data_IF_806095750933
#
_entry.id   IF_806095750933
#
_cell.length_a   1.000
_cell.length_b   1.000
_cell.length_c   1.000
_cell.angle_alpha   90.00
_cell.angle_beta   90.00
_cell.angle_gamma   90.00
#
_symmetry.space_group_name_H-M   'P 1'
#
loop_
_entity.id
_entity.type
_entity.pdbx_description
1 polymer ?
#
# COMPACT_ATOMS: atom_id res chain seq x y z
N UNK A 1 -3.31 2.93 -24.22
CA UNK A 1 -3.13 2.63 -22.68
C UNK A 1 -3.61 4.14 -22.09
N UNK A 2 -2.90 5.16 -22.38
CA UNK A 2 -3.41 6.51 -21.76
C UNK A 2 -4.94 6.69 -21.28
N UNK A 3 -5.84 6.68 -22.45
CA UNK A 3 -7.09 6.75 -22.31
C UNK A 3 -7.74 5.72 -21.08
N UNK A 4 -7.58 4.21 -20.78
CA UNK A 4 -7.46 3.84 -20.33
C UNK A 4 -7.32 4.10 -18.40
N UNK A 5 -5.50 4.66 -18.61
CA UNK A 5 -5.46 4.88 -17.13
C UNK A 5 -5.99 6.05 -17.14
N UNK A 6 -6.35 6.87 -17.96
CA UNK A 6 -7.04 8.05 -17.36
C UNK A 6 -8.83 7.44 -17.11
N UNK A 7 -9.35 6.83 -17.82
CA UNK A 7 -10.66 6.24 -17.20
C UNK A 7 -10.43 5.38 -15.33
N UNK A 8 -9.51 4.53 -16.00
CA UNK A 8 -9.05 3.97 -14.52
C UNK A 8 -9.05 4.64 -13.19
N UNK A 9 -8.63 5.97 -13.36
CA UNK A 9 -8.10 7.20 -12.35
C UNK A 9 -9.80 8.12 -11.95
N UNK A 10 -10.21 7.92 -13.20
CA UNK A 10 -11.66 8.88 -13.12
C UNK A 10 -12.47 7.78 -12.10
N UNK A 11 -12.48 6.17 -12.22
CA UNK A 11 -13.07 5.12 -11.84
C UNK A 11 -12.86 4.92 -10.33
N UNK A 12 -11.69 5.37 -9.73
CA UNK A 12 -10.85 5.03 -8.50
C UNK A 12 -10.18 3.51 -8.80
N UNK A 13 -10.17 2.71 -10.08
CA UNK A 13 -9.52 1.56 -10.26
C UNK A 13 -8.06 1.55 -9.82
N UNK A 14 -7.72 1.73 -8.51
CA UNK A 14 -6.41 2.03 -8.39
C UNK A 14 -5.31 0.77 -8.86
N UNK A 15 -6.25 -0.58 -8.20
CA UNK A 15 -5.40 -2.00 -9.06
C UNK A 15 -5.09 -1.66 -10.41
N UNK A 16 -5.97 -1.46 -11.38
CA UNK A 16 -5.59 -0.97 -12.81
C UNK A 16 -4.95 0.11 -13.19
N UNK A 17 -4.97 1.27 -12.49
CA UNK A 17 -3.97 2.38 -12.28
C UNK A 17 -2.22 1.74 -12.19
N UNK A 18 -2.40 0.72 -10.75
CA UNK A 18 -1.32 0.75 -10.85
C UNK A 18 0.00 -0.81 -11.99
N UNK A 19 -0.96 -1.29 -12.40
CA UNK A 19 -0.83 -2.30 -13.42
C UNK A 19 -0.28 -1.49 -14.46
N UNK A 20 -0.93 -0.19 -14.75
CA UNK A 20 -1.01 0.08 -16.28
C UNK A 20 -0.05 1.00 -15.94
N UNK A 21 0.72 1.31 -14.88
CA UNK A 21 2.15 2.48 -14.62
C UNK A 21 3.25 1.48 -14.60
N UNK A 22 2.87 0.28 -13.98
CA UNK A 22 4.04 -0.62 -14.27
C UNK A 22 4.57 -1.21 -15.35
N UNK A 23 3.80 -1.27 -16.11
CA UNK A 23 4.05 -1.64 -17.74
C UNK A 23 4.55 -0.68 -18.74
N UNK A 24 4.13 0.33 -18.46
CA UNK A 24 4.81 1.57 -18.92
C UNK A 24 5.99 1.84 -18.33
N UNK A 25 6.26 1.69 -17.10
CA UNK A 25 7.58 1.92 -16.30
C UNK A 25 8.80 1.28 -16.92
N UNK A 26 8.53 -0.21 -17.55
CA UNK A 26 9.33 -0.95 -17.92
C UNK A 26 9.84 -1.94 -16.34
N UNK A 27 9.43 -1.53 -15.38
CA UNK A 27 9.53 -2.30 -14.16
C UNK A 27 9.00 -3.46 -13.67
N UNK A 28 8.59 -3.97 -15.17
CA UNK A 28 7.91 -5.62 -14.68
C UNK A 28 8.55 -6.73 -14.77
N UNK A 29 8.96 -6.98 -13.41
CA UNK A 29 9.53 -8.18 -13.10
C UNK A 29 7.82 -8.55 -12.94
N UNK A 30 7.63 -9.74 -13.77
CA UNK A 30 6.39 -10.16 -13.09
C UNK A 30 6.45 -11.16 -12.09
N UNK A 31 5.78 -9.81 -11.17
CA UNK A 31 5.99 -9.84 -9.28
C UNK A 31 5.57 -11.34 -9.00
N UNK A 32 6.61 -12.20 -8.28
CA UNK A 32 6.01 -13.19 -7.75
C UNK A 32 4.87 -12.61 -6.83
N UNK A 33 3.68 -12.95 -7.05
CA UNK A 33 2.69 -12.69 -6.62
C UNK A 33 2.92 -12.98 -4.87
N UNK A 34 3.06 -12.31 -4.16
CA UNK A 34 3.81 -12.41 -3.14
C UNK A 34 2.95 -13.39 -2.22
N UNK A 35 3.15 -14.54 -2.06
CA UNK A 35 2.14 -15.83 -1.51
C UNK A 35 1.34 -14.99 0.04
N UNK A 36 0.23 -14.60 0.14
CA UNK A 36 -0.33 -13.99 1.35
C UNK A 36 -0.59 -15.27 2.16
N UNK A 37 0.46 -15.47 3.31
CA UNK A 37 0.40 -16.63 4.47
C UNK A 37 -0.67 -15.85 5.25
N UNK A 38 -1.69 -17.23 6.19
CA UNK A 38 -2.43 -17.17 6.82
C UNK A 38 -1.33 -16.74 8.08
N UNK A 39 -2.33 -16.68 9.47
CA UNK A 39 -1.44 -16.46 11.37
C UNK A 39 -0.77 -17.55 11.01
N UNK A 40 -0.75 -19.14 10.76
CA UNK A 40 0.09 -20.12 10.67
C UNK A 40 1.39 -20.29 9.89
N UNK A 41 1.45 -18.96 8.86
CA UNK A 41 2.21 -19.36 7.74
C UNK A 41 2.33 -19.92 6.76
N UNK A 42 0.95 -20.52 6.59
CA UNK A 42 0.65 -21.21 5.25
C UNK A 42 -0.08 -20.27 4.21
N UNK A 43 1.08 -20.72 2.80
CA UNK A 43 0.07 -19.72 1.79
C UNK A 43 -1.04 -19.98 1.37
N UNK A 44 -2.04 -19.01 1.36
CA UNK A 44 -3.45 -19.32 0.51
C UNK A 44 -3.57 -18.93 -0.53
N UNK A 45 -3.50 -19.70 -1.58
CA UNK A 45 -3.86 -20.17 -3.32
C UNK A 45 -5.25 -19.47 -3.68
N UNK A 46 -6.13 -19.58 -2.76
CA UNK A 46 -7.70 -19.09 -3.30
C UNK A 46 -7.82 -18.38 -3.50
N UNK A 47 -8.44 -17.00 -3.75
CA UNK A 47 -8.60 -15.46 -3.68
C UNK A 47 -9.93 -15.30 -2.86
N UNK A 48 -10.85 -16.06 -2.55
CA UNK A 48 -11.91 -16.32 -1.21
C UNK A 48 -10.88 -16.12 -0.03
N UNK A 49 -9.78 -16.60 0.36
CA UNK A 49 -9.35 -17.23 1.20
C UNK A 49 -8.16 -16.14 1.75
N UNK A 50 -7.96 -15.52 0.63
CA UNK A 50 -7.13 -14.41 0.85
C UNK A 50 -7.97 -12.84 0.90
N UNK A 51 -9.07 -12.74 0.55
CA UNK A 51 -10.06 -11.62 0.92
C UNK A 51 -10.51 -11.81 2.32
N UNK A 52 -10.83 -12.81 3.41
CA UNK A 52 -11.05 -13.12 4.36
C UNK A 52 -9.73 -12.83 5.17
N UNK A 53 -8.54 -13.38 4.80
CA UNK A 53 -7.68 -13.26 5.60
C UNK A 53 -6.97 -11.51 5.33
N UNK A 54 -7.50 -10.81 4.08
CA UNK A 54 -7.28 -8.93 4.28
C UNK A 54 -8.27 -8.46 5.02
N UNK A 55 -9.70 -8.78 5.16
CA UNK A 55 -10.47 -9.04 6.19
C UNK A 55 -10.04 -8.63 7.49
N UNK A 56 -9.93 -9.74 7.53
CA UNK A 56 -9.45 -9.75 9.51
C UNK A 56 -8.04 -8.96 9.86
N UNK A 57 -7.39 -9.32 8.55
CA UNK A 57 -6.20 -8.07 8.68
C UNK A 57 -6.37 -6.84 9.28
N UNK A 58 -7.00 -6.46 8.35
CA UNK A 58 -7.35 -4.75 8.10
C UNK A 58 -8.18 -4.60 9.34
N UNK A 59 -9.16 -5.63 9.86
CA UNK A 59 -9.48 -5.27 11.44
C UNK A 59 -9.14 -5.32 12.05
N UNK A 60 -8.25 -5.90 12.33
CA UNK A 60 -6.95 -6.39 13.80
C UNK A 60 -6.20 -4.81 13.64
N UNK A 61 -5.54 -4.19 12.13
CA UNK A 61 -4.82 -3.48 12.54
C UNK A 61 -5.25 -2.10 12.81
N UNK A 62 -6.53 -1.38 12.12
CA UNK A 62 -7.79 -0.65 12.12
C UNK A 62 -8.33 -0.24 13.31
N UNK A 63 -8.58 -1.17 13.86
CA UNK A 63 -9.38 -1.28 14.88
C UNK A 63 -9.01 -1.46 16.30
N UNK A 64 -7.72 -1.76 16.51
CA UNK A 64 -6.94 -1.70 17.73
C UNK A 64 -6.91 -0.69 18.71
N UNK A 65 -7.34 -0.98 19.58
CA UNK A 65 -7.55 -0.36 21.05
C UNK A 65 -6.51 1.06 20.74
N UNK A 66 -6.65 1.83 21.48
CA UNK A 66 -5.08 2.91 21.96
C UNK A 66 -4.33 2.14 22.46
N UNK A 67 -3.27 1.79 22.64
CA UNK A 67 -1.76 1.36 23.15
C UNK A 67 -1.92 1.65 25.08
N UNK A 68 -2.01 1.41 25.94
CA UNK A 68 -1.85 1.21 27.51
C UNK A 68 -1.16 2.03 27.69
N UNK A 69 0.17 2.24 27.05
CA UNK A 69 1.65 2.58 27.12
C UNK A 69 1.67 3.83 26.34
N UNK A 70 1.77 5.14 26.90
CA UNK A 70 1.99 6.25 26.34
C UNK A 70 3.37 6.11 25.75
N UNK A 71 3.54 6.20 24.26
CA UNK A 71 4.64 6.44 23.80
C UNK A 71 5.79 7.12 24.33
N UNK A 72 6.56 7.09 25.04
CA UNK A 72 8.00 8.14 25.36
C UNK A 72 9.05 8.31 24.19
N UNK A 73 7.65 9.44 23.47
CA UNK A 73 8.95 9.87 22.34
C UNK A 73 10.08 11.05 22.64
N UNK A 74 10.82 10.47 22.78
CA UNK A 74 12.12 11.38 22.77
C UNK A 74 12.02 12.76 21.69
N UNK A 75 12.08 14.04 22.69
CA UNK A 75 12.08 15.64 21.45
C UNK A 75 13.11 15.35 20.72
N UNK A 76 13.18 15.40 19.19
CA UNK A 76 14.10 15.39 18.30
C UNK A 76 15.64 16.63 18.55
N UNK A 77 16.55 16.17 18.60
CA UNK A 77 17.28 17.56 19.02
C UNK A 77 17.35 18.28 17.98
N UNK A 78 17.27 18.28 17.39
CA UNK A 78 16.83 19.04 15.65
C UNK A 78 15.92 19.09 15.04
N UNK A 79 15.34 19.85 14.54
CA UNK A 79 14.42 19.94 13.72
C UNK A 79 15.24 19.87 11.97
N UNK A 80 14.30 18.86 11.32
CA UNK A 80 14.92 18.54 10.26
C UNK A 80 14.55 19.75 9.01
N UNK A 81 15.25 20.27 8.24
CA UNK A 81 15.15 21.26 7.47
C UNK A 81 14.52 20.66 6.18
N UNK A 82 12.97 20.17 6.50
CA UNK A 82 12.35 20.04 5.50
C UNK A 82 11.86 20.77 4.12
N UNK A 83 12.57 20.62 2.77
CA UNK A 83 11.51 21.38 2.10
C UNK A 83 10.51 21.37 1.78
N UNK A 84 9.36 22.19 2.11
CA UNK A 84 8.18 22.52 2.08
C UNK A 84 7.62 22.95 0.98
N UNK A 85 8.87 23.95 0.23
CA UNK A 85 8.29 24.62 -1.03
C UNK A 85 7.97 23.09 -2.42
N UNK A 86 7.04 23.99 -3.26
CA UNK A 86 6.57 23.25 -3.96
C UNK A 86 7.91 22.84 -5.10
N UNK A 87 7.82 21.38 -5.57
CA UNK A 87 8.97 21.47 -6.86
C UNK A 87 8.47 22.29 -7.82
N UNK A 88 9.47 23.08 -8.27
CA UNK A 88 9.01 23.97 -9.65
C UNK A 88 9.06 23.24 -10.91
N UNK A 89 8.22 23.36 -11.70
CA UNK A 89 8.52 22.67 -13.19
C UNK A 89 9.73 23.53 -13.86
N UNK A 90 10.40 22.95 -14.98
CA UNK A 90 11.15 23.00 -15.44
C UNK A 90 10.87 23.46 -17.02
#
# INVERSE_FOLDING_TARGET
MAAQTERAAYKGEQRTLYKITQQVCGKFRKNIEVPIGNKDGQILTSEAAQEVRWTEHFNEVLNQPAPDTVPDIQEAQEDLGVITTPPTKE
#
